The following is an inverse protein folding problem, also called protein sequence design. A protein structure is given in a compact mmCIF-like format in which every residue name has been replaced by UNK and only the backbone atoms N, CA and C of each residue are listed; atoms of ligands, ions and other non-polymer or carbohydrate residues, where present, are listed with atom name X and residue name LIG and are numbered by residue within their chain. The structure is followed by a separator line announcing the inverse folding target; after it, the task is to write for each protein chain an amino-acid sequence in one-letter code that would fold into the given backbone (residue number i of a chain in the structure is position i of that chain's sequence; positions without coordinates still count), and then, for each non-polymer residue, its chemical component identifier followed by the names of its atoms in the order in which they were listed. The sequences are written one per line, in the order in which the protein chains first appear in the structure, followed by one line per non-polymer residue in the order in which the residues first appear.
data_IF_012112043249
#
_entry.id   IF_012112043249
#
_cell.length_a   1.000
_cell.length_b   1.000
_cell.length_c   1.000
_cell.angle_alpha   90.00
_cell.angle_beta   90.00
_cell.angle_gamma   90.00
#
_symmetry.space_group_name_H-M   'P 1'
#
loop_
_entity.id
_entity.type
_entity.pdbx_description
1 polymer ?
#
# COMPACT_ATOMS: atom_id res chain seq x y z
N UNK A 1 16.63 -1.84 -25.35
CA UNK A 1 17.07 -3.53 -24.73
C UNK A 1 15.86 -4.00 -25.15
N UNK A 2 15.78 -5.22 -25.55
CA UNK A 2 14.51 -5.85 -25.54
C UNK A 2 14.55 -6.32 -24.50
N UNK A 3 12.98 -6.47 -23.55
CA UNK A 3 12.30 -7.30 -22.57
C UNK A 3 12.64 -9.17 -23.25
N UNK A 4 13.10 -8.85 -21.75
CA UNK A 4 13.67 -11.20 -21.83
C UNK A 4 12.52 -11.59 -21.37
N UNK A 5 11.93 -12.35 -22.12
CA UNK A 5 11.11 -13.26 -21.33
C UNK A 5 11.38 -14.58 -20.74
N UNK A 6 11.01 -14.52 -20.08
CA UNK A 6 11.75 -15.73 -19.09
C UNK A 6 11.37 -16.66 -18.84
N UNK A 7 10.10 -17.58 -19.67
CA UNK A 7 9.22 -18.30 -20.20
C UNK A 7 9.99 -19.06 -21.15
N UNK A 8 10.61 -18.74 -22.30
CA UNK A 8 11.52 -18.69 -23.33
C UNK A 8 13.64 -19.78 -22.66
N UNK A 9 13.16 -19.54 -21.51
CA UNK A 9 14.46 -19.97 -21.09
C UNK A 9 14.52 -20.95 -20.23
N UNK A 10 13.21 -21.62 -19.55
CA UNK A 10 12.68 -22.38 -18.62
C UNK A 10 13.38 -23.99 -18.24
N UNK A 11 13.58 -24.23 -20.01
CA UNK A 11 14.50 -25.42 -20.30
C UNK A 11 15.66 -25.46 -20.66
N UNK A 12 16.49 -24.61 -20.44
CA UNK A 12 17.51 -24.42 -21.44
C UNK A 12 18.41 -24.53 -20.78
N UNK A 13 19.54 -25.95 -20.46
CA UNK A 13 20.70 -26.07 -20.25
C UNK A 13 21.87 -25.07 -20.20
N UNK A 14 22.79 -24.63 -19.31
CA UNK A 14 23.70 -23.74 -19.38
C UNK A 14 24.71 -23.74 -20.87
N UNK A 15 25.25 -25.00 -21.18
CA UNK A 15 26.20 -25.21 -22.31
C UNK A 15 24.78 -25.62 -23.42
N UNK A 16 23.88 -25.59 -23.91
CA UNK A 16 22.80 -25.34 -24.86
C UNK A 16 23.31 -24.03 -25.56
N UNK A 17 23.36 -23.76 -27.11
CA UNK A 17 23.11 -22.44 -27.79
C UNK A 17 22.17 -21.81 -27.17
N UNK A 18 21.58 -20.43 -27.14
CA UNK A 18 21.31 -19.40 -26.25
C UNK A 18 19.85 -19.56 -27.20
N UNK A 19 18.41 -19.52 -26.54
CA UNK A 19 17.15 -19.65 -27.77
C UNK A 19 16.65 -18.05 -28.58
N UNK A 20 17.93 -17.10 -27.83
CA UNK A 20 17.67 -15.97 -28.15
C UNK A 20 18.18 -15.73 -30.21
N UNK A 21 18.91 -16.69 -30.38
CA UNK A 21 19.53 -16.92 -32.00
C UNK A 21 21.01 -16.50 -31.88
N UNK A 22 21.61 -15.73 -30.99
CA UNK A 22 23.02 -15.35 -30.83
C UNK A 22 24.05 -16.38 -31.00
N UNK A 23 23.73 -17.84 -31.43
CA UNK A 23 24.78 -18.84 -31.82
C UNK A 23 26.12 -18.38 -30.35
N UNK A 24 25.90 -17.97 -29.41
CA UNK A 24 26.57 -17.91 -28.17
C UNK A 24 25.59 -19.44 -27.35
N UNK A 25 26.73 -20.10 -25.89
CA UNK A 25 26.45 -21.10 -24.98
C UNK A 25 25.56 -20.07 -24.15
N UNK A 26 24.35 -20.44 -23.53
CA UNK A 26 23.35 -19.67 -22.67
C UNK A 26 24.04 -19.23 -21.74
N UNK A 27 24.92 -19.71 -20.81
CA UNK A 27 25.84 -19.37 -20.24
C UNK A 27 26.68 -18.02 -20.17
N UNK A 28 26.93 -17.36 -21.21
CA UNK A 28 27.86 -16.73 -21.85
C UNK A 28 27.07 -15.59 -22.71
N UNK A 29 25.21 -16.02 -22.50
CA UNK A 29 24.54 -15.04 -22.76
C UNK A 29 23.10 -14.51 -22.16
N UNK A 30 22.01 -14.84 -22.33
CA UNK A 30 21.31 -14.98 -21.49
C UNK A 30 21.20 -15.28 -19.92
N UNK A 31 21.79 -16.05 -19.37
CA UNK A 31 21.99 -16.70 -18.12
C UNK A 31 22.41 -16.29 -16.94
N UNK A 32 23.38 -14.91 -17.27
CA UNK A 32 23.91 -14.13 -16.37
C UNK A 32 22.34 -12.89 -16.10
N UNK A 33 22.05 -12.67 -17.27
CA UNK A 33 20.70 -11.88 -17.41
C UNK A 33 19.58 -11.87 -16.31
N UNK A 34 19.12 -13.00 -16.37
CA UNK A 34 17.66 -14.11 -16.26
C UNK A 34 18.25 -14.15 -14.66
N UNK A 35 19.62 -14.44 -14.39
CA UNK A 35 19.94 -14.89 -13.03
C UNK A 35 20.01 -13.32 -12.24
N UNK A 36 20.54 -12.12 -12.41
CA UNK A 36 20.22 -10.95 -12.04
C UNK A 36 18.92 -10.19 -12.12
N UNK A 37 18.07 -10.73 -12.47
CA UNK A 37 16.23 -10.79 -12.91
C UNK A 37 15.80 -11.57 -11.80
N UNK A 38 15.95 -13.00 -11.45
CA UNK A 38 15.43 -13.41 -10.68
C UNK A 38 16.39 -13.21 -9.24
N UNK A 39 17.39 -12.56 -9.22
CA UNK A 39 17.61 -12.14 -7.62
C UNK A 39 17.31 -10.46 -7.39
N UNK A 40 17.06 -10.10 -8.71
CA UNK A 40 16.27 -8.70 -8.18
C UNK A 40 14.83 -9.26 -7.86
N UNK A 41 14.29 -9.59 -8.98
CA UNK A 41 12.57 -10.74 -8.15
C UNK A 41 12.44 -10.83 -6.77
N UNK A 42 13.51 -11.26 -6.18
CA UNK A 42 13.59 -12.18 -5.04
C UNK A 42 14.03 -10.72 -3.80
N UNK A 43 14.48 -9.92 -4.15
CA UNK A 43 14.80 -8.69 -3.42
C UNK A 43 13.44 -7.92 -3.56
N UNK A 44 13.14 -7.26 -4.87
CA UNK A 44 11.36 -6.61 -4.87
C UNK A 44 10.22 -7.98 -4.32
N UNK A 45 9.92 -7.07 -2.82
CA UNK A 45 9.52 -7.39 -1.91
C UNK A 45 7.40 -6.96 -2.85
N UNK A 46 6.57 -8.04 -3.24
CA UNK A 46 5.42 -7.48 -3.64
C UNK A 46 4.75 -7.00 -2.49
N UNK A 47 3.40 -6.13 -2.76
CA UNK A 47 2.50 -5.75 -1.53
C UNK A 47 2.04 -7.42 -0.46
N UNK A 48 1.63 -7.94 -1.65
CA UNK A 48 1.33 -9.50 -1.11
C UNK A 48 2.30 -10.15 -0.70
N UNK A 49 3.45 -9.70 -0.06
CA UNK A 49 4.15 -10.23 0.68
C UNK A 49 4.56 -9.79 1.73
N UNK A 50 4.16 -8.59 1.87
CA UNK A 50 4.12 -7.55 2.99
C UNK A 50 2.75 -7.91 3.63
N UNK A 51 2.14 -7.56 3.33
CA UNK A 51 1.10 -7.01 3.68
C UNK A 51 -0.22 -8.42 3.68
N UNK A 52 -0.63 -9.36 4.61
CA UNK A 52 -2.07 -10.07 4.72
C UNK A 52 -2.75 -9.55 5.89
N UNK A 53 -3.74 -10.40 5.63
CA UNK A 53 -5.57 -10.98 6.65
C UNK A 53 -4.75 -10.43 8.23
N UNK A 54 -3.70 -10.86 8.53
CA UNK A 54 -3.20 -10.67 10.11
C UNK A 54 -2.14 -9.15 10.26
N UNK A 55 -2.26 -8.54 8.64
CA UNK A 55 -1.09 -7.57 9.56
C UNK A 55 -2.27 -6.35 9.96
N UNK A 56 -1.72 -5.73 10.90
CA UNK A 56 -2.65 -4.90 11.83
C UNK A 56 -1.94 -3.37 11.27
N UNK A 57 -2.97 -2.16 11.67
CA UNK A 57 -2.48 -1.19 10.84
C UNK A 57 -1.08 -0.33 11.39
N UNK A 58 -0.62 -0.44 12.88
CA UNK A 58 0.36 -0.19 13.33
C UNK A 58 1.82 -0.85 12.62
N UNK A 59 1.70 -1.81 12.02
CA UNK A 59 2.79 -2.51 11.36
C UNK A 59 2.56 -2.67 10.01
N UNK A 60 1.50 -1.93 8.93
CA UNK A 60 1.12 -1.29 7.85
C UNK A 60 1.45 0.04 8.10
N UNK A 61 1.53 1.05 9.28
CA UNK A 61 2.19 2.07 9.02
C UNK A 61 3.76 2.09 9.51
N UNK A 62 4.53 0.75 10.09
CA UNK A 62 5.82 1.03 9.97
C UNK A 62 6.49 1.00 8.41
N UNK A 63 5.41 -0.24 7.81
CA UNK A 63 5.78 -0.31 6.17
C UNK A 63 6.13 0.79 5.47
N UNK A 64 4.69 1.93 5.34
CA UNK A 64 5.02 2.96 4.94
C UNK A 64 6.39 3.55 5.02
N UNK A 65 6.58 3.69 6.67
CA UNK A 65 8.08 4.56 6.82
C UNK A 65 9.10 3.85 6.40
N UNK A 66 9.37 1.96 6.20
CA UNK A 66 10.49 1.50 5.42
C UNK A 66 10.20 1.90 4.12
N UNK A 67 9.21 2.27 3.05
CA UNK A 67 8.89 2.67 2.04
C UNK A 67 9.56 4.00 1.61
N UNK A 68 9.33 4.66 2.25
CA UNK A 68 9.45 6.06 2.60
C UNK A 68 11.33 6.09 2.45
N UNK A 69 11.71 5.74 4.01
CA UNK A 69 13.43 5.72 4.07
C UNK A 69 14.05 5.16 3.06
N UNK A 70 13.08 3.60 2.03
CA UNK A 70 13.83 3.41 0.62
C UNK A 70 13.85 3.68 -0.16
N UNK A 71 13.18 4.93 -0.83
CA UNK A 71 12.56 5.36 -1.41
C UNK A 71 12.05 4.72 -1.98
N UNK A 72 11.33 3.50 -2.03
CA UNK A 72 9.89 2.54 -2.81
C UNK A 72 9.27 3.11 -3.20
N UNK A 73 9.23 3.96 -3.80
CA UNK A 73 8.23 5.15 -4.86
C UNK A 73 7.19 4.11 -5.66
N UNK A 74 7.95 3.00 -6.42
CA UNK A 74 7.26 1.88 -6.95
C UNK A 74 6.31 1.04 -6.37
N UNK A 75 6.55 0.56 -5.06
CA UNK A 75 6.36 -0.35 -4.03
C UNK A 75 4.91 0.95 -3.51
N UNK A 76 5.33 1.97 -2.99
CA UNK A 76 4.21 2.99 -2.57
C UNK A 76 3.15 2.91 -3.43
N UNK A 77 3.34 2.94 -4.76
CA UNK A 77 1.94 3.12 -6.15
C UNK A 77 1.36 1.76 -5.83
N UNK A 78 1.88 0.38 -5.74
CA UNK A 78 1.67 -1.05 -5.30
C UNK A 78 0.02 -1.16 -3.94
N UNK A 79 0.88 -0.20 -2.95
CA UNK A 79 -0.07 -0.05 -2.05
C UNK A 79 -1.52 0.58 -1.84
N UNK A 80 -1.38 1.19 -3.59
CA UNK A 80 -2.54 2.35 -3.38
C UNK A 80 -3.87 1.26 -3.76
N UNK A 81 -4.64 1.39 -3.18
CA UNK A 81 -6.36 0.64 -3.37
C UNK A 81 -6.85 1.08 -4.89
N UNK A 82 -7.09 0.48 -6.01
CA UNK A 82 -7.38 0.39 -7.65
C UNK A 82 -8.44 1.60 -7.30
N UNK A 83 -9.03 1.22 -6.84
CA UNK A 83 -11.04 2.05 -6.79
C UNK A 83 -10.53 3.76 -5.95
N UNK A 84 -9.14 3.86 -5.49
CA UNK A 84 -8.81 5.31 -4.50
C UNK A 84 -8.81 6.29 -5.54
N UNK A 85 -8.48 7.79 -4.82
CA UNK A 85 -8.60 8.71 -5.45
C UNK A 85 -6.76 8.78 -6.07
N UNK A 86 -6.08 8.38 -4.93
CA UNK A 86 -4.81 8.26 -5.80
C UNK A 86 -4.56 7.28 -6.70
N UNK A 87 -5.26 6.60 -7.18
CA UNK A 87 -5.27 5.85 -8.42
C UNK A 87 -5.98 6.01 -9.67
N UNK A 88 -7.02 6.59 -9.26
CA UNK A 88 -7.69 7.47 -10.31
C UNK A 88 -6.66 8.64 -11.00
N UNK A 89 -6.19 9.24 -10.06
CA UNK A 89 -5.25 10.41 -10.45
C UNK A 89 -3.79 9.67 -11.17
N UNK A 90 -3.79 8.75 -10.57
CA UNK A 90 -2.01 8.19 -11.27
C UNK A 90 -2.78 6.99 -12.12
N UNK A 91 -3.12 6.97 -12.94
CA UNK A 91 -3.57 5.45 -13.63
C UNK A 91 -2.80 4.34 -14.10
N UNK A 92 -1.24 5.25 -14.18
CA UNK A 92 -0.16 4.11 -14.38
C UNK A 92 1.03 4.31 -13.44
N UNK A 93 2.02 3.29 -13.12
CA UNK A 93 2.90 3.17 -12.65
C UNK A 93 3.74 4.71 -12.96
N UNK A 94 3.92 4.57 -14.42
CA UNK A 94 4.65 5.70 -14.75
C UNK A 94 4.43 7.19 -14.75
N UNK A 95 2.72 6.89 -15.15
CA UNK A 95 2.18 8.67 -14.20
C UNK A 95 2.62 9.10 -13.04
N UNK A 96 2.79 7.92 -12.05
CA UNK A 96 3.06 8.02 -10.29
C UNK A 96 4.39 8.95 -10.39
N UNK A 97 5.37 7.92 -10.56
CA UNK A 97 6.74 8.26 -11.05
C UNK A 97 6.80 9.74 -11.43
N UNK A 98 6.71 9.97 -12.76
CA UNK A 98 6.94 11.17 -13.51
C UNK A 98 6.90 12.23 -12.00
N UNK A 99 5.31 12.71 -11.37
CA UNK A 99 4.64 13.12 -10.48
C UNK A 99 5.41 13.21 -9.30
N UNK A 100 6.36 12.27 -9.00
CA UNK A 100 7.03 12.08 -7.20
C UNK A 100 8.28 12.74 -7.71
N UNK A 101 8.86 12.12 -9.27
CA UNK A 101 9.95 13.18 -9.53
C UNK A 101 9.88 14.33 -9.63
N UNK A 102 9.08 15.09 -10.18
CA UNK A 102 8.58 16.76 -10.60
C UNK A 102 7.83 17.26 -9.02
N UNK A 103 8.49 16.27 -8.21
CA UNK A 103 7.82 16.98 -6.91
C UNK A 103 6.28 16.96 -6.52
N UNK A 104 5.39 16.65 -7.29
CA UNK A 104 3.84 16.81 -7.37
C UNK A 104 3.44 16.00 -6.27
N UNK A 105 4.26 14.60 -6.05
CA UNK A 105 3.72 13.56 -5.16
C UNK A 105 4.75 13.61 -3.82
N UNK A 106 4.84 13.87 -3.10
CA UNK A 106 6.05 13.83 -1.89
C UNK A 106 5.33 11.82 -1.05
N UNK A 107 6.21 10.91 -0.76
CA UNK A 107 5.64 9.80 0.05
C UNK A 107 5.46 10.70 1.37
N UNK A 108 3.85 9.93 2.26
CA UNK A 108 3.70 10.38 3.39
C UNK A 108 4.55 9.44 4.71
N UNK A 109 4.80 10.21 5.97
CA UNK A 109 5.13 9.26 6.78
C UNK A 109 7.23 9.37 6.31
N UNK A 110 7.46 10.21 6.20
CA UNK A 110 9.05 10.55 6.51
C UNK A 110 9.73 10.25 7.65
N UNK A 111 10.35 10.77 8.02
CA UNK A 111 11.41 10.40 9.57
C UNK A 111 10.65 11.77 10.33
N UNK A 112 10.77 12.92 9.30
CA UNK A 112 10.22 14.30 10.37
C UNK A 112 8.25 14.33 10.46
N UNK A 113 7.68 13.09 10.48
CA UNK A 113 6.80 12.69 10.33
C UNK A 113 6.24 12.14 12.14
N UNK A 114 5.87 11.94 12.56
CA UNK A 114 5.43 11.44 13.81
C UNK A 114 4.52 11.22 13.84
N UNK A 115 3.45 10.10 13.99
CA UNK A 115 1.91 9.11 14.07
C UNK A 115 1.49 9.85 15.29
N UNK A 116 0.54 10.50 15.58
CA UNK A 116 0.00 11.37 16.89
C UNK A 116 -1.52 10.42 17.18
N UNK A 117 -2.23 9.65 15.70
CA UNK A 117 -3.69 8.87 16.04
C UNK A 117 -3.66 8.18 14.78
N UNK A 118 -4.24 6.88 15.44
CA UNK A 118 -4.51 5.72 14.49
C UNK A 118 -5.76 5.57 15.22
N UNK A 119 -7.26 5.67 14.19
CA UNK A 119 -8.39 5.16 14.45
C UNK A 119 -9.10 4.60 13.57
N UNK A 120 -9.73 3.44 14.60
CA UNK A 120 -10.43 2.46 13.20
C UNK A 120 -11.87 3.06 13.31
N UNK A 121 -12.52 2.71 12.06
CA UNK A 121 -13.74 3.50 11.47
C UNK A 121 -14.41 2.54 10.79
N UNK A 122 -15.45 1.96 11.05
CA UNK A 122 -15.84 0.85 10.35
C UNK A 122 -14.47 0.12 9.82
N UNK A 123 -14.67 -0.01 8.32
CA UNK A 123 -13.20 -1.02 7.55
C UNK A 123 -12.36 -0.25 7.25
N UNK A 124 -12.31 1.13 7.92
CA UNK A 124 -11.34 1.96 7.70
C UNK A 124 -10.54 2.49 8.97
N UNK A 125 -9.39 2.69 8.57
CA UNK A 125 -8.23 3.04 9.76
C UNK A 125 -7.68 4.31 9.35
N UNK A 126 -7.58 5.32 10.01
CA UNK A 126 -7.64 6.53 9.85
C UNK A 126 -6.12 6.51 10.53
N UNK A 127 -5.11 7.03 9.51
CA UNK A 127 -3.85 7.41 10.99
C UNK A 127 -3.68 8.98 9.94
N UNK A 128 -3.35 9.84 11.46
CA UNK A 128 -3.15 11.05 11.42
C UNK A 128 -1.57 11.21 11.79
N UNK A 129 -0.56 11.82 10.91
CA UNK A 129 0.89 11.86 11.20
C UNK A 129 0.71 13.44 11.25
N UNK A 130 1.73 13.93 11.92
CA UNK A 130 2.31 15.92 11.93
C UNK A 130 3.44 15.98 11.85
N UNK A 131 4.34 16.55 10.81
CA UNK A 131 5.90 17.37 10.80
C UNK A 131 5.92 18.27 10.90
N UNK A 132 6.70 18.94 11.78
CA UNK A 132 7.07 20.08 12.35
C UNK A 132 7.16 20.73 13.99
N UNK A 133 5.96 19.62 14.75
CA UNK A 133 6.01 20.04 15.68
C UNK A 133 7.00 19.96 17.01
N UNK A 134 8.19 19.19 16.52
CA UNK A 134 9.50 19.56 16.84
C UNK A 134 10.34 20.23 16.59
N UNK A 135 10.20 20.83 15.77
CA UNK A 135 10.96 22.04 14.82
C UNK A 135 10.82 23.38 15.65
N UNK A 136 11.49 24.07 16.53
CA UNK A 136 10.87 25.28 17.09
C UNK A 136 11.20 26.83 16.37
N UNK A 137 11.78 26.35 15.17
CA UNK A 137 11.33 27.34 14.05
C UNK A 137 9.98 27.22 13.17
N UNK A 138 9.66 26.36 13.44
CA UNK A 138 8.58 25.77 12.55
C UNK A 138 7.09 26.86 13.17
N UNK A 139 6.34 28.06 12.23
CA UNK A 139 5.32 28.34 12.48
C UNK A 139 4.14 27.63 11.84
N UNK A 140 3.78 26.64 11.52
CA UNK A 140 3.33 25.90 11.26
C UNK A 140 3.31 23.88 11.14
N UNK A 141 2.58 23.48 11.38
CA UNK A 141 2.63 22.20 11.26
C UNK A 141 2.29 21.30 9.96
N UNK A 142 2.44 20.30 9.62
CA UNK A 142 1.87 19.87 8.09
C UNK A 142 0.98 18.34 9.01
N UNK A 143 0.03 18.38 8.28
CA UNK A 143 -0.69 17.19 8.98
C UNK A 143 -1.23 16.40 7.85
N UNK A 144 -0.27 15.15 7.68
CA UNK A 144 -0.88 14.12 6.75
C UNK A 144 -2.47 12.86 7.00
N UNK A 145 -3.19 12.71 6.54
CA UNK A 145 -4.21 11.84 7.20
C UNK A 145 -4.26 10.89 5.67
N UNK A 146 -3.69 10.03 6.27
CA UNK A 146 -3.78 8.53 5.69
C UNK A 146 -4.93 7.39 6.30
N UNK A 147 -5.77 7.61 5.23
CA UNK A 147 -6.76 6.30 4.96
C UNK A 147 -6.00 5.33 4.49
N UNK A 148 -6.70 4.17 5.25
CA UNK A 148 -5.72 2.77 4.76
C UNK A 148 -7.46 1.58 4.95
N UNK A 149 -7.37 1.01 3.72
CA UNK A 149 -8.67 0.15 3.92
C UNK A 149 -8.17 -1.47 3.98
N UNK A 150 -9.17 -2.44 4.46
CA UNK A 150 -8.77 -3.48 3.47
C UNK A 150 -8.80 -3.81 2.40
N UNK A 151 -8.22 -4.42 1.30
CA UNK A 151 -8.57 -4.65 0.05
C UNK A 151 -9.76 -5.35 -0.37
N UNK A 152 -10.47 -5.76 0.37
CA UNK A 152 -11.72 -6.59 -0.14
C UNK A 152 -12.96 -5.86 0.40
N UNK A 153 -12.89 -4.24 0.85
CA UNK A 153 -13.84 -3.32 0.47
C UNK A 153 -13.67 -2.37 -0.29
N UNK A 154 -14.88 -2.30 -1.62
CA UNK A 154 -14.85 -1.02 -1.90
C UNK A 154 -15.03 -0.25 -1.96
N UNK A 155 -15.13 1.75 -2.89
CA UNK A 155 -15.48 2.54 -2.73
C UNK A 155 -16.56 3.19 -1.75
N UNK A 156 -17.86 2.28 -2.16
CA UNK A 156 -18.99 1.85 -0.93
C UNK A 156 -18.84 1.46 0.18
N UNK A 157 -17.21 0.93 0.67
CA UNK A 157 -17.33 0.17 1.99
C UNK A 157 -18.21 -1.33 2.14
N UNK A 158 -18.05 -1.73 0.36
CA UNK A 158 -19.07 -3.09 0.79
C UNK A 158 -17.92 -4.49 0.29
N UNK A 159 -18.08 -5.56 0.54
CA UNK A 159 -17.72 -6.49 0.44
C UNK A 159 -17.14 -7.08 -1.68
N UNK A 160 -15.47 -6.77 -2.07
CA UNK A 160 -15.58 -7.38 -3.29
C UNK A 160 -14.81 -8.04 -3.14
N UNK A 161 -14.69 -9.06 -4.54
CA UNK A 161 -13.59 -10.21 -4.63
C UNK A 161 -12.28 -9.42 -5.01
N UNK A 162 -11.61 -9.44 -4.23
CA UNK A 162 -9.92 -8.98 -4.19
C UNK A 162 -8.98 -10.26 -4.84
N UNK A 163 -8.13 -10.31 -5.08
CA UNK A 163 -6.68 -11.21 -5.81
C UNK A 163 -5.99 -11.30 -4.77
N UNK A 164 -6.26 -10.33 -3.58
CA UNK A 164 -5.32 -10.76 -2.74
C UNK A 164 -6.23 -9.40 -1.18
N UNK A 165 -5.65 -9.85 0.11
CA UNK A 165 -6.46 -9.52 1.25
C UNK A 165 -5.42 -8.75 1.92
N UNK A 166 -5.57 -7.89 3.15
CA UNK A 166 -5.07 -6.82 3.74
C UNK A 166 -5.16 -5.40 3.20
N UNK A 167 -4.45 -4.51 4.23
CA UNK A 167 -4.34 -3.21 4.12
C UNK A 167 -3.85 -2.68 2.61
N UNK A 168 -4.63 -1.77 2.15
CA UNK A 168 -4.00 -0.86 1.14
C UNK A 168 -4.41 0.79 1.49
N UNK A 169 -3.86 1.59 0.93
CA UNK A 169 -4.20 3.00 0.75
C UNK A 169 -5.42 3.45 0.09
N UNK A 170 -6.06 3.93 1.04
CA UNK A 170 -7.62 4.23 0.20
C UNK A 170 -7.32 6.13 -0.70
N UNK A 171 -6.85 6.89 0.48
CA UNK A 171 -6.70 8.01 0.06
C UNK A 171 -5.46 8.82 1.33
N UNK A 172 -5.04 9.90 1.06
CA UNK A 172 -3.89 10.74 1.61
C UNK A 172 -4.51 12.30 1.20
N UNK A 173 -5.06 13.01 2.19
CA UNK A 173 -5.26 14.17 2.59
C UNK A 173 -3.89 14.96 3.30
N UNK A 174 -3.60 16.46 3.19
CA UNK A 174 -2.76 17.21 3.37
C UNK A 174 -3.50 18.38 4.16
N UNK A 175 -3.12 18.78 5.26
CA UNK A 175 -3.57 20.12 5.77
C UNK A 175 -2.23 20.89 6.49
N UNK A 176 -1.98 22.20 6.30
CA UNK A 176 -1.45 22.79 7.04
C UNK A 176 -1.99 23.44 8.65
N UNK A 177 -1.62 23.69 9.56
CA UNK A 177 -2.54 24.23 11.02
C UNK A 177 -0.98 25.35 11.10
N UNK A 178 -1.47 26.44 12.27
CA UNK A 178 -0.68 26.98 12.89
C UNK A 178 -0.03 25.78 14.09
N UNK A 179 0.88 26.40 14.49
CA UNK A 179 1.62 25.55 15.24
C UNK A 179 1.29 26.37 16.98
N UNK A 180 0.69 24.91 17.35
CA UNK A 180 0.28 25.22 18.87
C UNK A 180 -0.93 25.03 19.00
N UNK A 181 -1.86 24.54 18.06
CA UNK A 181 -3.19 23.87 18.00
C UNK A 181 -3.53 22.89 17.97
N UNK A 182 -3.75 21.93 19.11
CA UNK A 182 -4.13 20.66 19.25
C UNK A 182 -5.06 19.86 18.17
N UNK A 183 -4.66 19.83 17.11
CA UNK A 183 -5.66 19.66 16.22
C UNK A 183 -6.11 17.95 15.65
N UNK A 184 -7.24 17.50 16.22
CA UNK A 184 -7.97 16.08 16.29
C UNK A 184 -8.40 15.79 14.64
N UNK A 185 -8.92 14.67 14.63
CA UNK A 185 -9.20 14.14 13.17
C UNK A 185 -10.67 14.63 13.15
N UNK A 186 -11.27 15.65 14.49
CA UNK A 186 -12.74 15.35 14.56
C UNK A 186 -12.90 17.22 13.58
N UNK A 187 -11.75 17.74 14.07
CA UNK A 187 -11.51 19.43 13.43
C UNK A 187 -11.12 19.53 11.73
N UNK A 188 -10.62 18.55 11.46
CA UNK A 188 -10.17 18.05 10.26
C UNK A 188 -11.48 17.47 9.05
N UNK A 189 -12.87 17.20 10.33
CA UNK A 189 -13.70 17.13 9.10
C UNK A 189 -13.73 15.16 9.19
N UNK A 190 -12.78 14.65 9.92
CA UNK A 190 -13.76 13.12 10.76
C UNK A 190 -14.50 13.00 11.57
N UNK A 191 -15.61 12.98 11.22
CA UNK A 191 -16.34 12.50 12.79
C UNK A 191 -16.70 10.61 12.46
N UNK A 192 -16.99 10.71 13.38
CA UNK A 192 -17.56 8.81 13.79
C UNK A 192 -18.76 8.78 13.01
N UNK A 193 -18.64 7.84 11.95
CA UNK A 193 -19.47 6.68 11.94
C UNK A 193 -20.89 6.27 13.14
N UNK A 194 -22.13 6.42 13.24
CA UNK A 194 -23.21 6.70 14.14
C UNK A 194 -23.53 5.10 14.39
N UNK A 195 -23.29 4.09 13.06
CA UNK A 195 -23.05 2.70 13.56
C UNK A 195 -22.14 1.88 12.63
N UNK A 196 -21.26 0.90 12.75
CA UNK A 196 -21.12 0.07 11.51
C UNK A 196 -20.92 -1.28 11.70
N UNK A 197 -21.86 -2.13 11.23
CA UNK A 197 -22.08 -3.65 10.95
C UNK A 197 -20.94 -4.41 10.40
N UNK A 198 -20.36 -5.18 10.05
CA UNK A 198 -19.34 -5.90 9.49
C UNK A 198 -20.20 -6.54 8.50
N UNK A 199 -20.30 -6.24 7.22
CA UNK A 199 -21.31 -7.14 6.31
C UNK A 199 -21.78 -8.86 6.41
N UNK A 200 -20.52 -9.66 7.29
CA UNK A 200 -20.94 -10.82 7.55
C UNK A 200 -21.64 -10.86 8.59
N UNK A 201 -21.36 -10.13 9.51
CA UNK A 201 -22.03 -9.93 10.88
C UNK A 201 -23.76 -9.51 10.81
N UNK A 202 -24.07 -9.00 9.49
CA UNK A 202 -25.28 -8.55 8.98
C UNK A 202 -26.10 -9.92 8.50
N UNK A 203 -25.48 -11.28 8.31
CA UNK A 203 -25.67 -12.47 7.62
C UNK A 203 -26.01 -13.79 9.28
N UNK A 204 -26.86 -12.98 10.02
CA UNK A 204 -27.72 -13.97 10.24
C UNK A 204 -27.97 -13.56 11.73
N UNK A 205 -29.04 -13.75 12.44
CA UNK A 205 -29.12 -14.53 13.84
C UNK A 205 -29.53 -16.16 13.19
N UNK A 206 -28.69 -16.57 13.54
CA UNK A 206 -29.04 -17.98 13.77
C UNK A 206 -29.77 -18.00 15.06
N UNK A 207 -31.39 -18.46 14.53
CA UNK A 207 -31.78 -18.77 15.71
C UNK A 207 -31.83 -19.90 16.80
N UNK A 208 -31.78 -20.22 18.16
CA UNK A 208 -31.63 -21.51 18.59
C UNK A 208 -32.54 -22.56 17.98
N UNK A 209 -32.94 -23.25 17.30
CA UNK A 209 -33.83 -23.99 17.17
C UNK A 209 -33.58 -25.23 18.40
N UNK A 210 -34.50 -25.16 19.76
CA UNK A 210 -35.01 -25.60 20.77
C UNK A 210 -35.45 -26.75 20.60
N UNK A 211 -34.41 -27.76 19.98
CA UNK A 211 -34.78 -28.86 20.28
C UNK A 211 -34.54 -29.82 21.36
N UNK A 212 -36.09 -29.84 22.23
CA UNK A 212 -36.42 -30.40 23.09
C UNK A 212 -36.33 -31.89 22.74
N UNK A 213 -35.36 -32.66 23.40
CA UNK A 213 -35.12 -34.27 23.46
C UNK A 213 -36.20 -34.44 24.98
N UNK A 214 -37.52 -35.14 24.47
CA UNK A 214 -38.10 -35.85 25.14
C UNK A 214 -37.71 -37.50 25.40
#
# INVERSE_FOLDING_TARGET
MTEVNPELFKDVSRNDPCPCGSGQKFKKCHEKTLKLQKVAEKKTRSVQQLVGPNTHAWNFYKLLRMIHEDNLSALFYEFLHEEGPLRKKYPTLEAFLLASDQGEFKLPASDDFDLRRMRVDGPDVILLLNKGIHDPKAASVNLDVIRIRPNEFDASRKLRGANFRGFRIWDIERFERPKGEEVGLSDLGYTWEEAWTHPEEARSPVSPTLEAQS
#
